data_IF_744498706824
#
_entry.id   IF_744498706824
#
_cell.length_a   1.000
_cell.length_b   1.000
_cell.length_c   1.000
_cell.angle_alpha   90.00
_cell.angle_beta   90.00
_cell.angle_gamma   90.00
#
_symmetry.space_group_name_H-M   'P 1'
#
loop_
_entity.id
_entity.type
_entity.pdbx_description
1 polymer ?
#
# COMPACT_ATOMS: atom_id res chain seq x y z
N UNK A 1 18.27 1.06 -21.21
CA UNK A 1 18.14 2.27 -19.95
C UNK A 1 17.66 1.89 -18.77
N UNK A 2 17.97 2.13 -17.43
CA UNK A 2 17.90 1.84 -16.10
C UNK A 2 16.14 2.11 -16.10
N UNK A 3 14.92 1.22 -15.90
CA UNK A 3 13.43 1.72 -15.47
C UNK A 3 13.49 2.68 -14.14
N UNK A 4 13.00 3.65 -14.44
CA UNK A 4 12.82 4.81 -13.51
C UNK A 4 12.47 4.40 -12.37
N UNK A 5 11.49 3.01 -12.20
CA UNK A 5 10.72 2.33 -11.21
C UNK A 5 11.58 1.78 -10.23
N UNK A 6 12.97 1.25 -10.78
CA UNK A 6 14.26 0.51 -10.71
C UNK A 6 15.16 1.18 -9.42
N UNK A 7 15.04 2.37 -9.50
CA UNK A 7 15.82 3.24 -9.12
C UNK A 7 14.89 3.84 -7.70
N UNK A 8 13.65 4.45 -8.10
CA UNK A 8 12.80 4.43 -6.83
C UNK A 8 12.53 2.95 -5.94
N UNK A 9 13.18 1.94 -5.86
CA UNK A 9 13.01 0.75 -5.37
C UNK A 9 14.36 0.92 -4.37
N UNK A 10 15.44 0.95 -5.14
CA UNK A 10 16.91 1.52 -4.77
C UNK A 10 16.79 2.24 -3.31
N UNK A 11 16.08 3.33 -3.66
CA UNK A 11 15.48 4.48 -2.69
C UNK A 11 14.79 4.39 -1.38
N UNK A 12 13.93 3.40 -1.63
CA UNK A 12 13.10 3.14 -0.80
C UNK A 12 13.92 1.99 -0.08
N UNK A 13 14.74 1.26 -0.59
CA UNK A 13 15.68 0.33 0.60
C UNK A 13 16.28 0.86 1.22
N UNK A 14 17.31 2.32 0.64
CA UNK A 14 17.76 3.20 1.80
C UNK A 14 17.54 4.11 2.29
N UNK A 15 15.73 4.05 2.40
CA UNK A 15 15.17 4.46 3.60
C UNK A 15 14.48 3.73 4.22
N UNK A 16 14.70 2.54 4.26
CA UNK A 16 14.56 1.43 4.90
C UNK A 16 13.44 0.43 4.72
N UNK A 17 12.70 1.27 3.81
CA UNK A 17 11.35 0.25 3.58
C UNK A 17 11.98 -1.30 2.95
N UNK A 18 10.23 -1.86 3.01
CA UNK A 18 10.45 -3.48 2.77
C UNK A 18 10.98 -3.90 1.69
N UNK A 19 11.93 -3.69 0.74
CA UNK A 19 11.79 -3.60 -0.92
C UNK A 19 13.22 -4.56 -0.83
N UNK A 20 12.49 -6.02 -1.63
CA UNK A 20 13.70 -7.04 -2.39
C UNK A 20 14.53 -5.84 -3.78
N UNK A 21 15.28 -5.39 -3.88
CA UNK A 21 16.13 -5.33 -5.47
C UNK A 21 17.04 -6.09 -5.34
N UNK A 22 16.98 -6.62 -6.98
CA UNK A 22 18.36 -7.09 -7.40
C UNK A 22 19.30 -6.83 -7.85
N UNK A 23 21.00 -6.89 -7.51
CA UNK A 23 21.91 -6.36 -7.60
C UNK A 23 21.82 -4.81 -6.64
N UNK A 24 23.41 -4.87 -5.95
CA UNK A 24 23.21 -3.78 -4.79
C UNK A 24 24.46 -2.67 -5.77
N UNK A 25 23.63 -1.51 -6.07
CA UNK A 25 24.58 -0.80 -6.10
C UNK A 25 25.43 0.06 -4.66
N UNK A 26 26.42 -0.35 -5.13
CA UNK A 26 26.98 0.45 -3.28
C UNK A 26 27.23 1.71 -2.85
N UNK A 27 26.15 1.46 -1.81
CA UNK A 27 26.81 3.27 -1.22
C UNK A 27 25.99 4.20 -1.73
N UNK A 28 24.42 4.35 -2.62
CA UNK A 28 24.25 5.75 -2.92
C UNK A 28 23.92 6.51 -2.01
N UNK A 29 23.83 7.62 -2.13
CA UNK A 29 23.59 8.90 -1.06
C UNK A 29 21.85 8.70 -0.81
N UNK A 30 21.45 8.28 0.40
CA UNK A 30 20.35 8.15 0.72
C UNK A 30 19.66 9.39 0.07
N UNK A 31 18.63 9.52 -0.52
CA UNK A 31 18.02 10.97 -0.83
C UNK A 31 17.07 10.72 0.07
N UNK A 32 16.39 12.45 0.42
CA UNK A 32 15.37 12.49 1.52
C UNK A 32 13.81 12.13 0.98
N UNK A 33 12.97 11.36 2.23
CA UNK A 33 11.82 10.56 1.86
C UNK A 33 10.91 11.75 1.46
N UNK A 34 11.13 13.29 1.23
CA UNK A 34 9.85 13.89 0.58
C UNK A 34 10.20 13.96 -0.89
N UNK A 35 11.64 13.89 -1.28
CA UNK A 35 11.81 13.96 -2.27
C UNK A 35 11.31 12.02 -3.07
N UNK A 36 11.61 11.02 -2.50
CA UNK A 36 11.46 9.77 -2.92
C UNK A 36 9.68 9.18 -2.78
N UNK A 37 9.13 10.16 -1.82
CA UNK A 37 7.94 9.96 -1.94
C UNK A 37 7.06 11.03 -3.05
N UNK A 38 7.79 11.85 -3.30
CA UNK A 38 7.27 12.25 -4.41
C UNK A 38 7.35 12.21 -5.78
N UNK A 39 8.11 11.32 -6.52
CA UNK A 39 8.61 10.48 -7.49
C UNK A 39 8.01 9.59 -7.72
N UNK A 40 7.85 9.08 -6.52
CA UNK A 40 7.02 7.76 -6.32
C UNK A 40 5.46 8.05 -6.32
N UNK A 41 4.96 8.85 -6.11
CA UNK A 41 3.72 9.58 -6.68
C UNK A 41 3.08 9.08 -8.27
N UNK A 42 4.28 9.69 -8.71
CA UNK A 42 3.82 9.78 -10.31
C UNK A 42 4.00 8.61 -10.96
N UNK A 43 4.60 7.23 -10.47
CA UNK A 43 4.77 6.30 -10.35
C UNK A 43 3.78 5.05 -9.72
N UNK A 44 3.06 5.30 -8.91
CA UNK A 44 2.36 4.35 -8.20
C UNK A 44 0.91 3.88 -9.04
N UNK A 45 0.52 4.95 -10.10
CA UNK A 45 -0.34 4.14 -10.96
C UNK A 45 0.25 2.98 -12.17
N UNK A 46 1.31 2.83 -12.02
CA UNK A 46 2.27 1.79 -12.90
C UNK A 46 2.23 0.58 -12.30
N UNK A 47 3.09 1.31 -10.53
CA UNK A 47 3.14 -0.35 -10.23
C UNK A 47 2.65 -0.10 -8.68
N UNK A 48 1.78 -1.05 -8.91
CA UNK A 48 1.17 -1.29 -7.15
C UNK A 48 1.94 -1.71 -6.24
N UNK A 49 3.24 -2.66 -6.35
CA UNK A 49 4.26 -2.79 -5.27
C UNK A 49 4.84 -1.52 -5.27
N UNK A 50 4.94 -0.48 -5.81
CA UNK A 50 5.12 0.54 -5.44
C UNK A 50 4.22 1.57 -4.47
N UNK A 51 3.45 1.45 -4.72
CA UNK A 51 2.15 2.05 -4.06
C UNK A 51 2.07 1.40 -2.64
N UNK A 52 2.36 0.27 -2.45
CA UNK A 52 2.50 -0.58 -1.37
C UNK A 52 3.26 -0.17 -0.27
N UNK A 53 4.72 -0.09 -0.76
CA UNK A 53 6.49 0.54 -0.35
C UNK A 53 5.87 1.61 0.11
N UNK A 54 5.35 2.52 -0.29
CA UNK A 54 5.36 3.95 -0.04
C UNK A 54 4.10 4.34 1.18
N UNK A 55 2.97 3.12 0.93
CA UNK A 55 2.09 3.42 1.76
C UNK A 55 2.75 2.63 3.48
N UNK A 56 3.22 1.41 3.13
CA UNK A 56 3.55 0.77 4.37
C UNK A 56 4.88 1.98 5.40
N UNK A 57 5.93 2.39 4.67
CA UNK A 57 6.93 3.38 5.04
C UNK A 57 6.20 4.85 5.56
N UNK A 58 5.32 5.00 4.84
CA UNK A 58 4.15 5.99 5.53
C UNK A 58 3.63 6.42 6.87
N UNK A 59 3.13 4.79 6.97
CA UNK A 59 2.02 4.42 7.79
C UNK A 59 3.22 3.71 9.47
N UNK A 60 4.34 4.03 8.97
CA UNK A 60 5.73 3.88 10.42
C UNK A 60 6.16 4.68 10.22
N UNK A 61 6.60 5.91 9.21
CA UNK A 61 7.78 7.66 9.34
C UNK A 61 6.95 8.30 9.52
N UNK A 62 5.95 8.62 9.20
CA UNK A 62 5.31 10.03 8.48
C UNK A 62 5.47 10.82 9.89
N UNK A 63 5.78 10.97 10.90
CA UNK A 63 6.68 11.74 12.23
C UNK A 63 8.05 12.57 11.60
N UNK A 64 8.67 11.28 10.48
CA UNK A 64 10.02 11.94 10.37
C UNK A 64 10.01 12.85 8.47
N UNK A 65 8.66 12.90 8.44
CA UNK A 65 8.30 13.70 6.93
C UNK A 65 8.26 15.22 7.01
N UNK A 66 8.62 15.97 6.56
CA UNK A 66 8.66 17.51 5.89
C UNK A 66 7.54 17.73 5.08
N UNK A 67 6.03 17.98 5.93
CA UNK A 67 4.91 18.39 4.99
C UNK A 67 4.76 19.29 3.87
N UNK A 68 6.03 20.58 3.90
CA UNK A 68 5.93 21.85 3.32
C UNK A 68 6.77 20.80 2.16
N UNK A 69 7.72 20.37 2.08
CA UNK A 69 8.85 19.94 1.52
C UNK A 69 8.10 18.88 0.65
N UNK A 70 7.41 17.68 1.27
CA UNK A 70 6.58 17.10 0.93
C UNK A 70 5.46 17.40 -0.42
N UNK A 71 4.86 18.27 0.06
CA UNK A 71 3.57 18.89 -1.03
C UNK A 71 4.70 19.52 -1.95
N UNK A 72 5.68 20.56 -1.76
CA UNK A 72 6.58 21.20 -2.66
C UNK A 72 6.97 20.46 -3.87
N UNK A 73 7.05 19.57 -3.21
CA UNK A 73 7.88 18.15 -4.24
C UNK A 73 7.34 17.51 -5.23
N UNK A 74 5.92 17.03 -4.30
CA UNK A 74 4.36 16.38 -4.98
C UNK A 74 4.09 17.75 -6.42
N UNK A 75 4.08 18.75 -6.04
CA UNK A 75 3.62 19.76 -7.25
C UNK A 75 4.79 19.49 -8.24
N UNK A 76 5.88 19.68 -7.54
CA UNK A 76 7.19 19.99 -9.11
C UNK A 76 7.40 18.83 -9.76
N UNK A 77 6.88 17.49 -9.45
CA UNK A 77 7.61 16.05 -10.12
C UNK A 77 6.64 14.89 -9.87
N UNK A 78 5.37 15.32 -8.69
CA UNK A 78 4.92 13.92 -8.32
C UNK A 78 3.34 13.97 -8.52
N UNK A 79 2.58 13.39 -8.13
CA UNK A 79 1.20 13.75 -8.36
C UNK A 79 0.56 13.48 -7.00
N UNK A 80 -0.23 15.01 -6.65
CA UNK A 80 -1.02 15.23 -5.20
C UNK A 80 -1.97 14.91 -5.23
N UNK A 81 -2.51 14.20 -6.40
CA UNK A 81 -3.97 13.09 -5.85
C UNK A 81 -3.54 11.81 -5.25
N UNK A 82 -2.63 11.01 -6.04
CA UNK A 82 -2.05 9.72 -5.27
C UNK A 82 -1.84 10.12 -3.91
N UNK A 83 -1.17 11.26 -3.96
CA UNK A 83 -0.21 11.58 -2.48
C UNK A 83 -1.81 11.71 -1.39
N UNK A 84 -2.51 12.22 -1.60
CA UNK A 84 -3.61 12.16 -1.18
C UNK A 84 -4.50 10.99 -0.52
N UNK A 85 -4.56 10.22 -2.11
CA UNK A 85 -4.93 8.68 -1.75
C UNK A 85 -4.01 7.92 -0.48
N UNK A 86 -2.89 7.66 -0.87
CA UNK A 86 -2.07 7.36 0.08
C UNK A 86 -1.66 7.78 1.47
N UNK A 87 -1.93 8.87 2.04
CA UNK A 87 -1.97 9.70 3.19
C UNK A 87 -3.47 9.30 3.29
N UNK A 88 -4.35 9.82 3.02
CA UNK A 88 -5.89 9.14 3.37
C UNK A 88 -5.84 7.82 3.45
N UNK A 89 -5.57 6.67 2.95
CA UNK A 89 -5.48 5.48 3.10
C UNK A 89 -4.76 4.93 4.67
N UNK A 90 -3.16 5.99 5.02
CA UNK A 90 -2.42 6.16 5.87
C UNK A 90 -3.81 5.91 7.34
N UNK A 91 -3.95 7.54 7.06
CA UNK A 91 -4.88 8.15 8.40
C UNK A 91 -5.88 7.05 8.75
N UNK A 92 -6.53 6.30 7.22
CA UNK A 92 -7.56 5.72 7.94
C UNK A 92 -7.29 4.56 9.08
N UNK A 93 -6.00 4.20 9.15
CA UNK A 93 -5.32 2.62 9.30
C UNK A 93 -4.69 3.42 11.30
N UNK A 94 -4.09 4.43 10.90
CA UNK A 94 -3.33 5.27 12.19
C UNK A 94 -3.43 6.62 11.93
N UNK A 95 -4.63 7.01 12.12
CA UNK A 95 -5.05 8.34 12.46
C UNK A 95 -3.64 9.72 12.92
N UNK A 96 -3.33 10.25 12.04
CA UNK A 96 -2.32 11.30 12.58
C UNK A 96 -1.94 12.61 11.91
N UNK A 97 -1.91 13.37 12.71
CA UNK A 97 -2.21 15.18 11.89
C UNK A 97 -1.67 15.08 11.00
N UNK A 98 -0.20 14.62 11.03
CA UNK A 98 0.32 15.08 9.55
C UNK A 98 -0.09 14.29 8.16
N UNK A 99 -0.99 13.19 8.56
CA UNK A 99 -1.54 12.88 7.17
C UNK A 99 -2.80 13.75 7.25
N UNK A 100 -3.55 14.10 8.33
CA UNK A 100 -4.75 14.92 7.99
C UNK A 100 -4.38 16.00 7.01
N UNK A 101 -3.10 16.94 7.41
CA UNK A 101 -2.23 18.06 6.85
C UNK A 101 -2.41 17.78 5.18
N UNK A 102 -1.44 16.46 5.08
CA UNK A 102 -1.85 16.39 3.62
C UNK A 102 -2.77 16.30 2.85
N UNK A 103 -3.71 15.38 3.50
CA UNK A 103 -5.04 15.29 2.90
C UNK A 103 -5.99 16.06 2.75
N UNK A 104 -5.61 17.35 3.80
CA UNK A 104 -6.58 18.85 3.42
C UNK A 104 -5.89 19.43 2.18
N UNK A 105 -4.67 18.96 1.92
CA UNK A 105 -3.77 20.24 0.94
C UNK A 105 -4.09 19.70 -0.13
N UNK A 106 -3.56 18.28 -0.33
CA UNK A 106 -4.34 17.57 -1.81
C UNK A 106 -5.75 17.73 -2.54
N UNK A 107 -5.89 17.36 -3.51
CA UNK A 107 -7.43 17.92 -4.48
C UNK A 107 -7.37 16.17 -4.95
N UNK A 108 -8.79 16.10 -5.13
CA UNK A 108 -8.69 14.46 -5.84
C UNK A 108 -8.55 15.04 -7.42
N UNK A 109 -8.40 13.48 -8.08
CA UNK A 109 -7.89 13.74 -9.58
C UNK A 109 -9.34 14.27 -10.23
N UNK A 110 -8.51 15.51 -11.20
CA UNK A 110 -10.20 16.17 -12.29
C UNK A 110 -10.80 15.00 -12.63
N UNK A 111 -10.44 13.74 -13.22
CA UNK A 111 -11.32 12.75 -14.02
C UNK A 111 -11.28 11.48 -13.21
N UNK A 112 -12.73 10.45 -13.22
CA UNK A 112 -13.18 9.96 -12.86
C UNK A 112 -12.26 7.94 -13.49
N UNK A 113 -11.32 8.02 -13.15
CA UNK A 113 -10.69 7.17 -13.56
C UNK A 113 -9.84 5.64 -12.76
N UNK A 114 -9.64 4.46 -13.55
CA UNK A 114 -9.16 3.49 -13.01
C UNK A 114 -7.82 3.59 -12.27
N UNK A 115 -7.52 3.19 -11.25
CA UNK A 115 -6.60 3.80 -10.12
C UNK A 115 -5.08 3.15 -10.82
N UNK A 116 -5.09 1.79 -11.35
CA UNK A 116 -3.98 1.20 -11.53
C UNK A 116 -3.98 0.99 -13.15
N UNK A 117 -2.69 1.50 -14.09
CA UNK A 117 -2.84 1.43 -15.42
C UNK A 117 -3.48 -0.19 -16.32
N UNK A 118 -2.72 -0.66 -15.20
CA UNK A 118 -2.60 -2.34 -15.83
C UNK A 118 -3.82 -2.68 -15.32
N UNK A 119 -5.11 -2.63 -14.65
CA UNK A 119 -6.30 -2.87 -14.30
C UNK A 119 -7.08 -1.99 -15.34
N UNK A 120 -6.75 -0.83 -15.77
CA UNK A 120 -7.33 0.14 -16.99
C UNK A 120 -7.53 -0.68 -18.46
N UNK A 121 -6.47 -1.29 -18.49
CA UNK A 121 -6.38 -2.09 -19.81
C UNK A 121 -7.09 -3.55 -20.12
N UNK A 122 -7.31 -3.78 -18.85
CA UNK A 122 -8.23 -5.01 -18.90
C UNK A 122 -10.04 -4.87 -18.69
N UNK A 123 -10.20 -4.91 -19.65
CA UNK A 123 -12.09 -4.79 -19.60
C UNK A 123 -12.49 -5.17 -18.58
N UNK A 124 -12.10 -6.91 -18.13
CA UNK A 124 -12.67 -7.15 -16.62
C UNK A 124 -12.38 -7.11 -15.99
N UNK A 125 -11.26 -6.44 -15.55
CA UNK A 125 -10.53 -6.07 -14.22
C UNK A 125 -11.31 -4.91 -13.92
N UNK A 126 -11.47 -3.89 -14.82
CA UNK A 126 -12.03 -2.72 -14.86
C UNK A 126 -13.31 -2.63 -14.44
N UNK A 127 -13.95 -3.42 -15.33
CA UNK A 127 -15.54 -3.70 -14.96
C UNK A 127 -15.29 -4.23 -13.18
N UNK A 128 -14.61 -5.06 -12.86
CA UNK A 128 -14.65 -5.02 -11.33
C UNK A 128 -14.23 -3.93 -10.46
N UNK A 129 -13.10 -3.16 -11.20
CA UNK A 129 -12.60 -2.43 -10.27
C UNK A 129 -13.76 -1.06 -10.31
N UNK A 130 -14.74 -0.68 -11.28
CA UNK A 130 -15.83 -0.02 -11.06
C UNK A 130 -16.79 -0.59 -9.92
N UNK A 131 -17.59 -1.24 -10.46
CA UNK A 131 -18.20 -2.52 -9.63
C UNK A 131 -18.09 -2.25 -7.82
N UNK A 132 -16.91 -3.05 -7.69
CA UNK A 132 -16.13 -3.00 -6.03
C UNK A 132 -15.10 -1.64 -5.73
N UNK A 133 -15.08 -0.48 -6.36
CA UNK A 133 -14.44 0.85 -6.18
C UNK A 133 -14.37 0.95 -4.83
N UNK A 134 -13.89 1.33 -3.55
CA UNK A 134 -13.22 1.28 -2.33
C UNK A 134 -14.26 2.35 -2.19
N UNK A 135 -14.57 3.23 -1.15
CA UNK A 135 -15.08 4.54 -0.68
C UNK A 135 -14.03 5.37 -0.73
N UNK A 136 -12.41 5.26 -0.22
CA UNK A 136 -11.26 5.71 -0.04
C UNK A 136 -11.16 6.45 -1.54
N UNK A 137 -10.88 5.57 -2.49
CA UNK A 137 -10.48 5.48 -4.46
C UNK A 137 -11.51 6.69 -4.59
N UNK A 138 -13.11 6.88 -4.14
CA UNK A 138 -14.34 7.60 -4.95
C UNK A 138 -13.85 8.59 -4.56
N UNK A 139 -13.54 8.80 -3.00
CA UNK A 139 -13.24 10.25 -2.46
C UNK A 139 -12.07 11.26 -3.35
N UNK A 140 -11.10 10.29 -4.03
CA UNK A 140 -10.13 11.47 -5.01
C UNK A 140 -10.56 10.83 -6.06
N UNK A 141 -11.29 10.52 -6.69
CA UNK A 141 -11.86 10.49 -8.37
C UNK A 141 -11.19 9.18 -8.87
N UNK A 142 -10.74 7.96 -7.98
CA UNK A 142 -10.14 6.72 -8.39
C UNK A 142 -11.49 5.72 -8.27
N UNK A 143 -10.93 4.39 -9.31
CA UNK A 143 -11.65 3.15 -8.69
C UNK A 143 -11.10 2.53 -8.72
N UNK A 144 -10.78 1.63 -7.85
CA UNK A 144 -9.70 0.58 -6.99
C UNK A 144 -10.61 -0.47 -5.97
N UNK A 145 -10.96 -1.53 -6.36
CA UNK A 145 -11.11 -2.61 -5.78
C UNK A 145 -10.13 -2.96 -4.83
N UNK A 146 -8.96 -3.16 -4.94
CA UNK A 146 -7.49 -3.19 -4.92
C UNK A 146 -6.97 -1.59 -3.47
N UNK A 147 -7.29 -2.25 -1.72
CA UNK A 147 -6.29 -1.99 -0.78
C UNK A 147 -6.46 -3.44 0.00
N UNK A 148 -6.88 -4.61 -0.10
CA UNK A 148 -6.75 -5.82 0.66
C UNK A 148 -6.32 -6.62 0.60
N UNK A 149 -4.57 -6.38 0.76
CA UNK A 149 -3.77 -6.86 1.47
C UNK A 149 -2.48 -6.40 2.33
N UNK A 150 -3.51 -5.89 3.19
CA UNK A 150 -2.69 -5.53 4.82
C UNK A 150 -3.77 -5.42 5.44
N UNK A 151 -4.42 -6.37 5.94
CA UNK A 151 -5.59 -6.76 6.74
C UNK A 151 -4.44 -6.39 7.80
N UNK A 152 -5.16 -5.79 8.50
CA UNK A 152 -5.06 -6.40 10.31
C UNK A 152 -5.88 -7.78 10.38
N UNK A 153 -5.96 -8.84 10.38
CA UNK A 153 -6.27 -9.98 11.25
C UNK A 153 -6.63 -9.64 12.72
N UNK A 154 -7.06 -9.01 13.19
CA UNK A 154 -7.07 -8.97 14.90
C UNK A 154 -8.47 -10.16 15.33
N UNK A 155 -7.95 -11.89 15.09
CA UNK A 155 -8.70 -12.52 15.33
C UNK A 155 -8.25 -13.78 15.04
N UNK A 156 -7.10 -14.57 14.02
CA UNK A 156 -6.78 -15.41 13.73
C UNK A 156 -6.51 -16.17 15.45
N UNK A 157 -7.20 -16.48 16.31
CA UNK A 157 -6.50 -17.50 17.51
C UNK A 157 -7.13 -18.46 16.50
N UNK A 158 -5.88 -19.64 16.35
CA UNK A 158 -6.39 -20.62 16.04
C UNK A 158 -7.02 -21.66 17.06
N UNK A 159 -8.55 -21.65 17.05
CA UNK A 159 -9.15 -22.50 18.08
C UNK A 159 -8.74 -23.79 17.03
N UNK A 160 -7.83 -24.12 17.12
CA UNK A 160 -7.92 -25.62 17.11
C UNK A 160 -8.38 -26.70 17.90
N UNK A 161 -10.14 -26.60 18.32
CA UNK A 161 -10.22 -27.85 18.64
C UNK A 161 -10.16 -29.16 18.61
N UNK A 162 -9.45 -30.14 18.40
CA UNK A 162 -9.55 -31.54 17.97
C UNK A 162 -10.78 -31.53 17.97
N UNK A 163 -11.71 -31.56 16.68
CA UNK A 163 -12.93 -32.58 16.58
C UNK A 163 -12.52 -33.95 16.40
N UNK A 164 -13.11 -34.51 17.75
CA UNK A 164 -13.99 -35.78 17.29
C UNK A 164 -13.23 -37.15 16.55
N UNK A 165 -11.66 -37.42 17.43
CA UNK A 165 -11.43 -39.00 16.57
C UNK A 165 -12.21 -40.05 17.38
N UNK A 166 -13.38 -40.97 16.87
CA UNK A 166 -13.99 -42.14 16.49
C UNK A 166 -12.95 -43.08 17.06
N UNK A 167 -12.98 -43.42 18.57
CA UNK A 167 -12.62 -45.09 19.19
C UNK A 167 -13.85 -45.91 18.64
N UNK A 168 -13.23 -46.38 17.58
CA UNK A 168 -13.60 -47.93 17.48
C UNK A 168 -13.17 -48.58 18.16
N UNK A 169 -13.99 -49.78 18.95
CA UNK A 169 -13.60 -50.56 19.74
C UNK A 169 -13.16 -52.20 19.11
N UNK A 170 -12.10 -52.84 20.07
CA UNK A 170 -11.95 -54.25 20.61
C UNK A 170 -11.15 -54.29 21.43
N UNK A 171 -11.02 -55.20 22.56
CA UNK A 171 -11.63 -56.52 22.74
C UNK A 171 -11.29 -56.61 24.10
N UNK A 172 -11.89 -57.81 24.65
CA UNK A 172 -11.77 -58.47 25.54
C UNK A 172 -11.07 -58.45 26.83
N UNK A 173 -11.79 -59.09 27.93
CA UNK A 173 -10.72 -59.92 29.00
C UNK A 173 -11.36 -59.42 30.55
N UNK A 174 -12.53 -60.41 31.09
CA UNK A 174 -12.34 -60.99 32.10
C UNK A 174 -11.58 -60.82 33.22
N UNK A 175 -12.94 -60.81 34.44
CA UNK A 175 -12.92 -62.27 35.33
C UNK A 175 -13.60 -61.23 36.62
N UNK A 176 -14.34 -61.98 36.99
CA UNK A 176 -15.50 -62.41 38.58
C UNK A 176 -15.35 -60.99 39.26
#
# INVERSE_FOLDING_TARGET
>A
MADPVDGLFQDWRGLGGAVLVAGRDPDPPVRPPEVVIAESTAQCRASSRLTWVVLDWLLRHVEKVDVQTLLQRTRERGDLSVLGVLADAANQRRPHPTFERIVRTCAPNPTLEVFFHRVAQSPLAARLAREHALDLFRRWNYLSSELCYLGDEPGYTADHGPSSTATLVLDGSSST
#
